data_IF_428941152364
#
_entry.id   IF_428941152364
#
_cell.length_a   1.000
_cell.length_b   1.000
_cell.length_c   1.000
_cell.angle_alpha   90.00
_cell.angle_beta   90.00
_cell.angle_gamma   90.00
#
_symmetry.space_group_name_H-M   'P 1'
#
loop_
_entity.id
_entity.type
_entity.pdbx_description
1 polymer ?
#
# COMPACT_ATOMS: atom_id res chain seq x y z
N UNK A 1 -18.92 16.34 0.90
CA UNK A 1 -19.11 15.41 0.19
C UNK A 1 -19.77 13.96 0.66
N UNK A 2 -20.09 12.98 0.10
CA UNK A 2 -20.52 11.77 0.37
C UNK A 2 -19.39 10.38 0.77
N UNK A 3 -19.61 9.36 1.33
CA UNK A 3 -18.64 8.78 1.98
C UNK A 3 -17.89 7.67 0.75
N UNK A 4 -18.21 7.73 -0.89
CA UNK A 4 -17.43 7.72 -2.03
C UNK A 4 -16.46 8.12 -2.29
N UNK A 5 -16.58 9.12 -1.80
CA UNK A 5 -15.44 10.79 -2.53
C UNK A 5 -14.30 10.54 -1.26
N UNK A 6 -14.22 9.97 -0.43
CA UNK A 6 -12.90 9.88 0.87
C UNK A 6 -11.91 8.66 0.55
N UNK A 7 -10.98 8.83 0.24
CA UNK A 7 -9.71 7.97 0.54
C UNK A 7 -10.33 6.76 1.67
N UNK A 8 -10.19 5.45 1.08
CA UNK A 8 -11.13 4.38 2.02
C UNK A 8 -9.71 3.76 2.93
N UNK A 9 -8.35 4.14 2.65
CA UNK A 9 -7.63 4.10 4.05
C UNK A 9 -8.20 4.83 5.09
N UNK A 10 -7.81 5.90 5.46
CA UNK A 10 -8.09 7.11 5.96
C UNK A 10 -9.65 6.62 7.10
N UNK A 11 -10.69 6.66 6.08
CA UNK A 11 -11.75 6.55 6.68
C UNK A 11 -11.59 4.87 7.11
N UNK A 12 -10.88 4.41 6.89
CA UNK A 12 -11.05 2.60 7.65
C UNK A 12 -10.53 3.09 9.30
N UNK A 13 -9.07 3.58 9.10
CA UNK A 13 -8.60 4.07 10.40
C UNK A 13 -9.09 4.88 11.28
N UNK A 14 -9.57 6.16 10.74
CA UNK A 14 -10.51 7.15 11.43
C UNK A 14 -11.40 6.37 12.39
N UNK A 15 -12.38 5.57 11.25
CA UNK A 15 -13.29 4.42 11.91
C UNK A 15 -12.61 3.07 13.44
N UNK A 16 -11.68 2.90 12.85
CA UNK A 16 -10.95 1.73 13.77
C UNK A 16 -10.44 2.96 15.55
N UNK A 17 -10.07 4.02 15.24
CA UNK A 17 -10.30 4.56 16.50
C UNK A 17 -11.88 4.50 17.26
N UNK A 18 -12.18 5.11 16.62
CA UNK A 18 -13.36 5.17 17.24
C UNK A 18 -14.17 3.87 17.31
N UNK A 19 -13.75 2.46 16.88
CA UNK A 19 -14.32 1.15 16.94
C UNK A 19 -13.14 0.60 18.36
N UNK A 20 -12.20 0.97 18.47
CA UNK A 20 -11.17 0.59 19.83
C UNK A 20 -11.87 1.58 21.37
N UNK A 21 -12.44 2.55 21.61
CA UNK A 21 -13.63 2.85 22.61
C UNK A 21 -14.73 2.08 22.97
N UNK A 22 -14.98 1.23 21.59
CA UNK A 22 -16.93 0.84 21.58
C UNK A 22 -16.75 -0.85 21.77
N UNK A 23 -15.55 -1.78 20.89
CA UNK A 23 -15.43 -2.75 21.24
C UNK A 23 -14.37 -3.65 22.02
N UNK A 24 -14.58 -4.76 23.12
CA UNK A 24 -13.58 -5.10 23.78
C UNK A 24 -13.30 -5.89 22.35
N UNK A 25 -11.52 -6.49 22.62
CA UNK A 25 -11.06 -7.50 22.14
C UNK A 25 -11.00 -8.33 22.53
N UNK A 26 -11.44 -10.03 21.71
CA UNK A 26 -10.90 -11.12 22.23
C UNK A 26 -9.55 -11.37 22.99
N UNK A 27 -9.31 -12.18 23.70
CA UNK A 27 -8.39 -12.66 24.45
C UNK A 27 -7.29 -13.13 22.78
N UNK A 28 -7.79 -14.11 21.97
CA UNK A 28 -7.08 -14.93 20.97
C UNK A 28 -6.84 -14.32 19.45
N UNK A 29 -7.06 -12.70 19.93
CA UNK A 29 -6.80 -12.13 18.30
C UNK A 29 -4.86 -11.98 18.87
N UNK A 30 -4.51 -11.69 19.94
CA UNK A 30 -3.29 -11.14 20.02
C UNK A 30 -2.52 -12.64 19.20
N UNK A 31 -2.84 -13.73 19.40
CA UNK A 31 -1.91 -14.71 19.30
C UNK A 31 -2.57 -15.40 18.21
N UNK A 32 -3.31 -15.26 16.92
CA UNK A 32 -4.08 -15.60 16.10
C UNK A 32 -3.71 -14.73 15.03
N UNK A 33 -2.68 -15.28 13.42
CA UNK A 33 -2.98 -14.55 12.18
C UNK A 33 -4.31 -14.49 11.35
N UNK A 34 -4.50 -13.41 11.06
CA UNK A 34 -5.96 -13.68 9.80
C UNK A 34 -6.21 -14.36 9.31
N UNK A 35 -5.74 -15.01 8.64
CA UNK A 35 -6.16 -16.34 7.86
C UNK A 35 -5.05 -17.37 7.51
N UNK A 36 -5.49 -18.52 7.04
CA UNK A 36 -4.38 -19.53 6.67
C UNK A 36 -3.12 -19.33 5.69
N UNK A 37 -3.62 -18.23 4.67
CA UNK A 37 -2.87 -17.80 4.12
C UNK A 37 -1.40 -17.05 4.40
N UNK A 38 -1.63 -16.61 5.35
CA UNK A 38 -0.53 -15.91 6.19
C UNK A 38 0.48 -16.61 6.84
N UNK A 39 1.66 -16.25 6.73
CA UNK A 39 2.54 -17.31 7.97
C UNK A 39 2.90 -16.68 9.51
N UNK A 40 3.41 -15.47 9.82
CA UNK A 40 3.50 -14.70 10.41
C UNK A 40 1.44 -14.08 11.14
N UNK A 41 1.52 -13.30 12.71
CA UNK A 41 0.55 -12.82 12.89
C UNK A 41 0.85 -11.70 12.25
N UNK A 42 -0.11 -10.15 12.19
CA UNK A 42 -0.07 -8.90 11.97
C UNK A 42 0.37 -8.14 13.23
N UNK A 43 1.69 -7.09 12.32
CA UNK A 43 2.46 -6.58 13.37
C UNK A 43 2.05 -5.69 14.21
N UNK A 44 0.73 -4.80 13.57
CA UNK A 44 -0.15 -3.53 14.51
C UNK A 44 -0.89 -4.49 15.18
N UNK A 45 -0.91 -3.90 16.51
CA UNK A 45 -1.65 -4.23 17.72
C UNK A 45 -3.05 -4.32 17.16
N UNK A 46 -3.51 -3.15 16.80
CA UNK A 46 -5.28 -2.92 16.88
C UNK A 46 -5.37 -3.25 15.47
N UNK A 47 -5.16 -4.39 14.55
CA UNK A 47 -5.42 -4.98 13.22
C UNK A 47 -7.10 -5.26 13.31
N UNK A 48 -7.26 -5.70 14.79
CA UNK A 48 -8.75 -6.43 14.85
C UNK A 48 -10.20 -5.34 14.52
N UNK A 49 -9.48 -3.35 14.87
CA UNK A 49 -10.74 -2.84 14.94
C UNK A 49 -10.43 -2.59 13.23
N UNK A 50 -8.92 -2.19 12.83
CA UNK A 50 -8.85 -1.98 11.45
C UNK A 50 -9.98 -2.94 10.58
N UNK A 51 -9.57 -4.23 10.86
CA UNK A 51 -10.51 -5.68 10.06
C UNK A 51 -11.93 -5.35 10.67
N UNK A 52 -12.64 -4.38 11.54
CA UNK A 52 -13.66 -4.20 12.14
C UNK A 52 -13.93 -3.58 10.89
N UNK A 53 -13.37 -2.12 11.56
CA UNK A 53 -13.86 -1.02 10.22
C UNK A 53 -13.89 -1.40 8.77
N UNK A 54 -12.92 -2.17 7.95
CA UNK A 54 -13.20 -2.88 7.15
C UNK A 54 -14.17 -3.46 6.31
N UNK A 55 -14.82 -4.27 7.47
CA UNK A 55 -15.98 -5.12 7.71
C UNK A 55 -17.01 -4.11 7.53
N UNK A 56 -17.15 -3.06 8.21
CA UNK A 56 -18.23 -2.42 8.68
C UNK A 56 -18.68 -1.66 6.86
N UNK A 57 -17.06 -0.96 6.37
CA UNK A 57 -17.10 -0.13 5.15
C UNK A 57 -17.39 -1.05 3.90
N UNK A 58 -17.18 -2.57 4.04
CA UNK A 58 -17.32 -3.42 3.09
C UNK A 58 -18.62 -3.80 2.81
N UNK A 59 -19.34 -3.89 3.96
CA UNK A 59 -20.67 -4.03 3.75
C UNK A 59 -21.91 -3.22 3.61
N UNK A 60 -21.46 -1.79 3.97
CA UNK A 60 -21.65 -0.18 3.45
C UNK A 60 -21.72 -0.86 1.92
N UNK A 61 -20.59 -1.01 1.28
CA UNK A 61 -20.68 -0.67 -0.28
C UNK A 61 -20.75 -2.05 -1.05
N UNK A 62 -21.42 -3.10 -0.34
CA UNK A 62 -22.45 -4.03 -0.69
C UNK A 62 -23.64 -4.39 0.26
N UNK A 63 -25.20 -4.19 -0.20
CA UNK A 63 -26.24 -4.30 0.78
C UNK A 63 -26.39 -5.44 1.98
N UNK A 64 -25.72 -6.72 1.39
CA UNK A 64 -25.99 -7.72 2.16
C UNK A 64 -24.73 -9.20 1.99
N UNK A 65 -23.80 -9.03 3.24
CA UNK A 65 -22.83 -9.68 2.95
C UNK A 65 -23.05 -10.99 4.14
N UNK A 66 -22.51 -12.08 3.64
CA UNK A 66 -22.37 -13.47 4.17
C UNK A 66 -20.77 -13.48 5.02
N UNK A 67 -20.57 -13.88 6.12
CA UNK A 67 -19.19 -14.32 6.24
C UNK A 67 -18.33 -15.01 5.72
N UNK A 68 -18.88 -15.70 4.16
CA UNK A 68 -18.36 -16.57 3.05
C UNK A 68 -17.92 -15.46 2.37
N UNK A 69 -18.42 -14.66 1.67
CA UNK A 69 -17.79 -13.76 1.10
C UNK A 69 -16.53 -12.76 1.96
N UNK A 70 -16.79 -12.45 2.65
CA UNK A 70 -15.64 -11.63 3.38
C UNK A 70 -14.73 -12.45 3.50
N UNK A 71 -14.66 -14.25 4.23
CA UNK A 71 -13.51 -14.93 3.84
C UNK A 71 -12.80 -14.91 2.39
N UNK A 72 -13.31 -14.63 1.48
CA UNK A 72 -12.86 -14.74 -0.08
C UNK A 72 -12.40 -13.86 -0.86
N UNK A 73 -13.23 -12.29 -0.24
CA UNK A 73 -12.70 -11.05 0.04
C UNK A 73 -11.25 -11.12 0.63
N UNK A 74 -10.89 -11.10 2.07
CA UNK A 74 -9.64 -11.22 3.11
C UNK A 74 -8.89 -12.18 2.63
N UNK A 75 -9.35 -13.16 1.36
CA UNK A 75 -8.34 -14.83 1.33
C UNK A 75 -7.00 -14.14 0.28
N UNK A 76 -6.19 -14.07 0.73
CA UNK A 76 -4.90 -13.87 -0.09
C UNK A 76 -4.14 -15.63 -0.92
N UNK A 77 -3.46 -15.41 -1.82
CA UNK A 77 -2.42 -16.10 -2.46
C UNK A 77 -1.91 -16.75 -1.03
N UNK A 78 -1.61 -18.03 -1.33
CA UNK A 78 -0.32 -19.06 -0.06
C UNK A 78 0.43 -19.19 -0.93
N UNK A 79 1.82 -19.31 -0.33
CA UNK A 79 2.90 -20.19 -0.96
C UNK A 79 2.78 -21.64 0.18
N UNK A 80 3.21 -21.92 -0.44
CA UNK A 80 2.82 -24.25 -0.39
C UNK A 80 4.60 -24.94 -0.62
N UNK A 81 5.96 -23.68 -0.07
CA UNK A 81 7.09 -24.23 -0.65
C UNK A 81 6.96 -24.69 -2.04
N UNK A 82 7.54 -26.14 -2.18
CA UNK A 82 7.73 -26.81 -3.47
C UNK A 82 6.10 -26.60 -4.83
N UNK A 83 5.06 -26.85 -3.79
CA UNK A 83 3.79 -26.83 -4.85
C UNK A 83 3.35 -25.70 -4.95
N UNK A 84 2.30 -25.17 -6.37
CA UNK A 84 2.32 -24.70 -7.02
C UNK A 84 1.42 -23.34 -5.73
N UNK A 85 1.67 -22.36 -5.51
CA UNK A 85 0.83 -21.54 -4.63
C UNK A 85 -0.91 -21.28 -5.08
N UNK A 86 -1.49 -21.00 -4.52
CA UNK A 86 -3.67 -21.42 -4.13
C UNK A 86 -3.73 -20.42 -3.67
N UNK A 87 -5.06 -19.73 -3.82
CA UNK A 87 -5.52 -18.65 -2.96
C UNK A 87 -6.45 -19.43 -2.35
N UNK A 88 -6.27 -19.30 -0.22
CA UNK A 88 -6.43 -19.73 0.86
C UNK A 88 -7.40 -18.25 1.13
N UNK A 89 -8.76 -18.70 1.39
CA UNK A 89 -9.88 -17.76 2.59
C UNK A 89 -8.99 -17.52 3.56
N UNK A 90 -9.91 -16.43 4.28
CA UNK A 90 -9.06 -15.82 5.68
C UNK A 90 -10.11 -16.51 7.09
N UNK A 91 -9.50 -16.40 8.05
CA UNK A 91 -9.98 -17.07 9.28
C UNK A 91 -11.54 -16.71 9.59
N UNK A 92 -12.47 -17.73 9.51
CA UNK A 92 -13.56 -17.50 9.81
C UNK A 92 -14.34 -17.25 11.34
N UNK A 93 -13.50 -17.35 12.20
CA UNK A 93 -13.38 -17.30 13.60
C UNK A 93 -13.50 -15.77 14.20
N UNK A 94 -12.25 -15.21 13.19
CA UNK A 94 -11.96 -13.60 13.28
C UNK A 94 -12.83 -12.64 12.70
N UNK A 95 -13.80 -13.29 11.29
CA UNK A 95 -14.61 -12.25 11.12
C UNK A 95 -16.01 -12.40 11.49
N UNK A 96 -15.97 -13.82 11.72
CA UNK A 96 -17.32 -13.63 12.58
C UNK A 96 -17.40 -13.11 14.20
N UNK A 97 -16.17 -12.89 15.05
CA UNK A 97 -15.95 -12.55 16.27
C UNK A 97 -16.07 -10.41 15.89
N UNK A 98 -15.61 -10.11 14.54
CA UNK A 98 -15.67 -8.62 13.70
C UNK A 98 -17.41 -8.67 13.88
N UNK A 99 -18.02 -9.39 13.38
CA UNK A 99 -19.56 -9.19 12.64
C UNK A 99 -20.36 -9.36 14.02
N UNK A 100 -19.82 -9.94 14.98
CA UNK A 100 -20.90 -9.92 16.10
C UNK A 100 -20.53 -9.19 16.81
N UNK A 101 -19.37 -8.61 17.24
CA UNK A 101 -19.15 -7.16 18.26
C UNK A 101 -19.45 -6.06 16.98
N UNK A 102 -19.60 -5.37 15.84
CA UNK A 102 -20.45 -4.68 15.46
C UNK A 102 -22.15 -4.76 15.33
N UNK A 103 -22.78 -5.91 15.77
CA UNK A 103 -23.76 -6.78 15.87
C UNK A 103 -24.00 -5.86 17.17
N UNK A 104 -23.37 -6.10 18.28
CA UNK A 104 -23.51 -5.53 19.58
C UNK A 104 -23.87 -4.22 19.96
N UNK A 105 -22.80 -3.61 18.99
CA UNK A 105 -22.87 -2.30 18.42
C UNK A 105 -24.04 -1.59 17.88
N UNK A 106 -24.60 -2.57 17.59
CA UNK A 106 -26.33 -1.89 16.96
C UNK A 106 -25.63 -1.63 15.33
N UNK A 107 -24.79 -1.64 14.91
CA UNK A 107 -24.02 -1.17 13.58
C UNK A 107 -24.24 -2.06 12.60
N UNK A 108 -24.78 -2.89 12.67
CA UNK A 108 -24.88 -4.25 11.76
C UNK A 108 -26.34 -5.10 12.04
N UNK A 109 -27.21 -5.14 11.30
CA UNK A 109 -28.04 -6.33 11.74
C UNK A 109 -28.23 -7.33 10.75
N UNK A 110 -28.63 -8.33 11.58
CA UNK A 110 -28.97 -10.19 10.64
C UNK A 110 -29.98 -9.75 9.55
N UNK A 111 -29.71 -10.33 8.15
CA UNK A 111 -30.56 -10.84 7.38
C UNK A 111 -30.50 -12.21 6.83
N UNK A 112 -31.36 -12.43 5.80
CA UNK A 112 -31.31 -13.57 5.06
C UNK A 112 -30.32 -14.06 4.55
N UNK A 113 -30.14 -13.35 3.52
CA UNK A 113 -28.43 -12.81 2.84
C UNK A 113 -27.35 -12.40 3.55
N UNK A 114 -27.61 -12.64 4.78
CA UNK A 114 -25.97 -12.07 5.79
C UNK A 114 -26.79 -11.04 6.45
N UNK A 115 -25.25 -10.33 6.73
CA UNK A 115 -25.83 -9.09 7.44
C UNK A 115 -25.69 -7.70 6.44
N UNK A 116 -26.36 -7.02 7.31
CA UNK A 116 -26.62 -5.38 6.54
C UNK A 116 -26.42 -4.15 7.65
N UNK A 117 -26.15 -2.93 7.07
CA UNK A 117 -25.20 -2.33 7.57
C UNK A 117 -27.50 -1.67 8.10
N UNK A 118 -27.12 -0.51 9.53
CA UNK A 118 -28.15 0.05 9.85
C UNK A 118 -27.78 1.46 10.02
N UNK A 119 -28.85 2.06 9.80
CA UNK A 119 -28.80 3.49 9.91
C UNK A 119 -27.86 4.14 10.99
N UNK A 120 -27.72 3.63 11.88
CA UNK A 120 -26.36 4.49 12.86
C UNK A 120 -24.75 4.04 12.10
N UNK A 121 -24.60 2.50 11.99
CA UNK A 121 -23.51 2.27 11.26
C UNK A 121 -23.12 3.03 10.00
N UNK A 122 -24.45 3.83 9.31
CA UNK A 122 -24.16 4.57 8.11
C UNK A 122 -24.20 5.62 8.41
N UNK A 123 -24.91 6.17 9.23
CA UNK A 123 -24.71 7.64 10.24
C UNK A 123 -23.06 7.84 10.88
N UNK A 124 -22.57 6.52 11.33
CA UNK A 124 -20.74 6.88 11.97
C UNK A 124 -20.15 6.98 10.67
N UNK A 125 -20.27 6.01 9.49
CA UNK A 125 -19.47 6.17 8.25
C UNK A 125 -19.68 7.79 8.07
N UNK A 126 -20.79 8.36 7.36
CA UNK A 126 -20.69 9.61 7.14
C UNK A 126 -20.49 10.75 7.77
N UNK A 127 -20.26 10.88 9.38
CA UNK A 127 -19.64 11.50 10.45
C UNK A 127 -18.14 11.42 10.24
N UNK A 128 -17.58 10.19 9.95
CA UNK A 128 -16.49 9.99 9.93
C UNK A 128 -15.75 10.36 8.80
N UNK A 129 -16.44 9.88 7.29
CA UNK A 129 -15.99 10.51 6.13
C UNK A 129 -16.39 12.07 6.16
N UNK A 130 -17.19 12.98 6.59
CA UNK A 130 -16.55 14.11 6.60
C UNK A 130 -16.00 14.65 7.65
N UNK A 131 -15.18 14.11 8.54
CA UNK A 131 -13.52 14.70 8.83
C UNK A 131 -12.59 14.33 8.49
N UNK A 132 -12.38 12.98 7.70
CA UNK A 132 -11.38 12.66 6.49
C UNK A 132 -11.35 13.78 5.54
N UNK A 133 -12.54 13.84 4.71
CA UNK A 133 -12.67 14.99 3.88
C UNK A 133 -11.68 16.68 3.87
N UNK A 134 -11.71 16.96 5.18
CA UNK A 134 -11.19 17.94 5.93
C UNK A 134 -9.46 17.58 5.84
N UNK A 135 -9.24 16.34 6.39
CA UNK A 135 -7.93 16.52 6.82
C UNK A 135 -6.90 16.27 5.62
N UNK A 136 -8.17 15.62 4.24
CA UNK A 136 -7.30 15.25 3.18
C UNK A 136 -7.11 15.86 2.25
N UNK A 137 -8.23 17.18 2.37
CA UNK A 137 -8.34 18.14 1.62
C UNK A 137 -7.02 19.60 1.95
N UNK A 138 -6.61 18.91 3.25
CA UNK A 138 -5.24 20.09 3.94
C UNK A 138 -3.78 19.30 2.96
N UNK A 139 -3.93 17.28 3.71
CA UNK A 139 -2.50 16.95 2.97
C UNK A 139 -3.02 17.26 1.30
N UNK A 140 -3.84 17.49 0.45
CA UNK A 140 -3.69 17.88 -0.67
C UNK A 140 -2.97 19.07 -1.28
N UNK A 141 -3.29 20.46 -0.36
CA UNK A 141 -2.61 21.39 -0.45
C UNK A 141 -1.10 21.09 0.20
N UNK A 142 -0.68 20.62 1.07
CA UNK A 142 0.43 20.35 1.68
C UNK A 142 1.32 19.57 -0.04
N UNK A 143 0.48 18.58 -0.25
CA UNK A 143 1.46 17.64 -1.47
C UNK A 143 1.56 18.82 -2.88
N UNK A 144 0.55 19.85 -3.32
CA UNK A 144 0.52 20.73 -3.95
C UNK A 144 1.49 21.81 -3.99
N UNK A 145 1.90 22.19 -2.55
CA UNK A 145 3.04 23.24 -2.36
C UNK A 145 4.39 22.70 -2.16
N UNK A 146 4.33 21.65 -1.97
CA UNK A 146 5.65 20.73 -2.16
C UNK A 146 5.76 20.59 -3.20
N UNK A 147 4.78 20.40 -4.57
CA UNK A 147 5.20 19.70 -5.90
C UNK A 147 5.47 21.18 -6.51
N UNK A 148 4.95 22.28 -6.09
CA UNK A 148 5.40 23.92 -6.81
C UNK A 148 6.85 24.01 -6.02
N UNK A 149 7.13 23.64 -4.87
CA UNK A 149 8.76 23.90 -4.40
C UNK A 149 9.72 23.09 -5.27
N UNK A 150 9.09 21.89 -5.37
CA UNK A 150 10.33 21.12 -6.22
C UNK A 150 10.57 21.40 -7.56
N UNK A 151 8.93 22.20 -8.32
CA UNK A 151 9.03 22.52 -9.70
C UNK A 151 9.93 23.63 -9.43
N UNK A 152 10.32 24.74 -8.52
CA UNK A 152 11.24 25.82 -8.46
C UNK A 152 12.84 25.43 -8.23
N UNK A 153 12.71 24.45 -7.54
CA UNK A 153 14.17 23.86 -7.23
C UNK A 153 14.49 22.92 -8.31
N UNK A 154 13.79 22.28 -9.30
CA UNK A 154 13.82 21.29 -10.73
C UNK A 154 13.92 23.27 -11.88
N UNK A 155 13.35 24.23 -11.56
CA UNK A 155 13.59 25.46 -12.85
C UNK A 155 14.77 26.08 -12.62
N UNK A 156 15.16 26.72 -10.64
CA UNK A 156 16.40 27.11 -10.08
C UNK A 156 17.66 25.96 -11.10
N UNK A 157 17.34 24.74 -10.87
CA UNK A 157 18.59 24.46 -11.22
C UNK A 157 18.55 23.76 -12.65
N UNK A 158 17.73 23.94 -13.27
CA UNK A 158 17.54 23.85 -15.45
C UNK A 158 17.93 25.23 -15.17
N UNK A 159 17.94 26.57 -14.98
CA UNK A 159 18.40 28.02 -15.08
C UNK A 159 20.34 28.00 -14.77
N UNK A 160 20.30 27.07 -13.56
CA UNK A 160 22.14 27.31 -13.40
C UNK A 160 22.74 26.43 -13.98
N UNK A 161 22.32 25.69 -15.11
CA UNK A 161 22.38 24.47 -16.02
C UNK A 161 22.99 25.25 -17.46
N UNK A 162 21.90 25.96 -17.90
CA UNK A 162 21.86 26.80 -18.90
C UNK A 162 22.71 28.13 -18.58
N UNK A 163 22.80 28.42 -17.56
CA UNK A 163 23.60 30.33 -17.23
C UNK A 163 25.27 29.21 -17.14
N UNK A 164 25.44 28.14 -17.62
CA UNK A 164 27.03 27.59 -17.50
C UNK A 164 27.76 28.27 -18.74
N UNK A 165 28.75 28.92 -19.29
CA UNK A 165 29.28 29.10 -20.40
C UNK A 165 29.67 28.67 -21.44
N UNK A 166 29.74 28.13 -22.74
CA UNK A 166 30.03 27.21 -23.49
C UNK A 166 31.30 28.39 -23.99
N UNK A 167 32.53 28.18 -23.24
CA UNK A 167 34.06 28.44 -23.34
C UNK A 167 35.20 27.38 -23.12
N UNK A 168 35.80 26.84 -24.00
CA UNK A 168 36.12 27.17 -25.55
C UNK A 168 35.92 25.55 -26.27
N UNK A 169 35.80 25.50 -27.52
CA UNK A 169 36.64 24.39 -28.04
C UNK A 169 36.79 25.22 -29.68
N UNK A 170 38.14 24.69 -30.41
CA UNK A 170 38.92 24.95 -31.44
C UNK A 170 39.78 26.45 -31.16
N UNK A 171 41.26 26.46 -30.95
CA UNK A 171 42.14 25.71 -32.23
C UNK A 171 43.31 26.37 -32.05
N UNK A 172 44.84 25.93 -32.40
CA UNK A 172 45.45 24.48 -33.20
C UNK A 172 47.24 25.39 -32.91
N UNK A 173 48.24 24.12 -33.09
CA UNK A 173 48.37 23.21 -34.26
C UNK A 173 48.75 22.01 -33.46
N UNK A 174 49.56 21.43 -34.61
CA UNK A 174 50.33 19.65 -34.41
C UNK A 174 51.96 20.43 -34.34
N UNK A 175 52.25 19.75 -32.87
CA UNK A 175 54.04 18.79 -33.53
C UNK A 175 53.76 17.86 -32.53
N UNK A 176 54.79 17.03 -32.81
CA UNK A 176 55.00 15.32 -32.71
C UNK A 176 56.23 15.18 -31.27
N UNK A 177 56.23 14.41 -30.58
CA UNK A 177 57.81 13.73 -30.04
C UNK A 177 57.69 12.24 -30.61
N UNK A 178 58.36 11.75 -31.46
CA UNK A 178 59.50 10.96 -30.90
C UNK A 178 60.33 11.11 -30.10
N UNK A 179 61.20 9.86 -29.31
CA UNK A 179 61.26 8.75 -29.49
C UNK A 179 61.09 8.02 -28.26
N UNK A 180 61.61 6.66 -27.91
CA UNK A 180 61.86 5.62 -26.96
C UNK A 180 61.47 4.55 -27.41
N UNK A 181 62.75 3.86 -28.01
CA UNK A 181 62.86 2.64 -28.42
C UNK A 181 63.71 1.29 -27.76
N UNK A 182 63.21 0.43 -27.00
CA UNK A 182 63.33 -0.81 -26.81
C UNK A 182 62.47 -1.82 -25.77
N UNK A 183 62.04 -2.41 -26.52
CA UNK A 183 62.14 -3.68 -27.12
C UNK A 183 62.30 -4.73 -25.79
N UNK A 184 61.39 -5.68 -25.97
CA UNK A 184 62.00 -7.00 -25.58
C UNK A 184 61.08 -7.94 -26.66
N UNK A 185 60.78 -8.81 -27.52
CA UNK A 185 59.86 -9.36 -28.18
C UNK A 185 59.62 -11.15 -28.08
N UNK A 186 58.37 -11.19 -27.56
CA UNK A 186 58.07 -12.53 -27.55
C UNK A 186 56.55 -12.96 -28.41
N UNK A 187 56.78 -12.42 -29.88
CA UNK A 187 55.74 -12.77 -30.72
C UNK A 187 55.28 -14.02 -30.57
N UNK A 188 53.82 -14.66 -31.16
CA UNK A 188 52.89 -15.59 -31.93
C UNK A 188 52.20 -16.70 -31.16
N UNK A 189 51.35 -16.75 -31.97
CA UNK A 189 50.51 -17.83 -31.21
C UNK A 189 48.68 -18.20 -31.27
N UNK A 190 48.70 -16.92 -32.25
CA UNK A 190 46.78 -16.81 -32.00
C UNK A 190 46.43 -18.69 -32.90
N UNK A 191 45.14 -18.71 -32.68
CA UNK A 191 44.08 -20.32 -33.17
C UNK A 191 42.71 -19.87 -33.17
N UNK A 192 42.19 -20.07 -34.10
CA UNK A 192 40.84 -20.38 -34.62
C UNK A 192 40.35 -22.22 -34.44
N UNK A 193 39.79 -22.54 -33.20
CA UNK A 193 39.39 -23.57 -33.50
C UNK A 193 38.29 -23.94 -32.33
N UNK A 194 37.30 -24.08 -32.37
CA UNK A 194 36.43 -25.28 -33.12
C UNK A 194 35.87 -25.70 -31.68
N UNK A 195 34.83 -26.28 -31.46
CA UNK A 195 33.08 -27.10 -31.34
C UNK A 195 34.23 -27.99 -30.62
N UNK A 196 33.33 -28.07 -28.93
CA UNK A 196 32.60 -29.44 -28.37
C UNK A 196 31.02 -28.94 -28.71
#
# INVERSE_FOLDING_TARGET
MGIHDVPAGMLIDEVAKELKTKIKQPEFIEYVKSGAHKERVPDNSDWYYIRSASILYRIYKNSALGTEALRSYYGGRKNRGVKPEKKRKASGKVIRSCLQALEKQGLLKKDKKGRMITGAGEKLLYTKAQIVEKAYAEEIKKIQDKAKEAAEKRKAKKAKYEEKPETQAQGKPKEAPQKAVEADNHERGGNKAKKA
#
